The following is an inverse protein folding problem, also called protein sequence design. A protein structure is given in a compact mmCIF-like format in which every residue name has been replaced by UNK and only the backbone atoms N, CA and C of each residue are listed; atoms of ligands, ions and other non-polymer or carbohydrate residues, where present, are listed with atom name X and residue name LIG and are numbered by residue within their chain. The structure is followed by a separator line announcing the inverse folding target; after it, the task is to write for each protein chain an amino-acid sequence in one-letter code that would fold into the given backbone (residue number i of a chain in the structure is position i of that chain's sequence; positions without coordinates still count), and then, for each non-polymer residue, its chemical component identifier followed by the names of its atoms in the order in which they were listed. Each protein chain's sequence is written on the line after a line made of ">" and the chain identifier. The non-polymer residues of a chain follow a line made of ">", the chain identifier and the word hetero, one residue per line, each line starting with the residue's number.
data_IF_607068576164
#
_entry.id   IF_607068576164
#
_cell.length_a   1.000
_cell.length_b   1.000
_cell.length_c   1.000
_cell.angle_alpha   90.00
_cell.angle_beta   90.00
_cell.angle_gamma   90.00
#
_symmetry.space_group_name_H-M   'P 1'
#
loop_
_entity.id
_entity.type
_entity.pdbx_description
1 polymer ?
#
# COMPACT_ATOMS: atom_id res chain seq x y z
N UNK A 1 -29.70 5.72 11.46
CA UNK A 1 -28.41 5.23 12.24
C UNK A 1 -29.15 3.82 12.97
N UNK A 2 -28.53 3.44 12.85
CA UNK A 2 -28.44 1.59 13.94
C UNK A 2 -27.44 1.72 14.98
N UNK A 3 -28.01 1.85 16.44
CA UNK A 3 -27.46 2.30 17.51
C UNK A 3 -26.63 0.65 17.83
N UNK A 4 -27.35 -0.60 17.98
CA UNK A 4 -26.84 -1.68 18.01
C UNK A 4 -25.42 -2.17 17.06
N UNK A 5 -25.73 -1.91 15.70
CA UNK A 5 -24.10 -2.10 14.72
C UNK A 5 -23.52 -0.88 14.98
N UNK A 6 -23.21 -0.19 15.63
CA UNK A 6 -22.40 1.16 15.96
C UNK A 6 -21.89 0.45 16.96
N UNK A 7 -22.42 0.01 17.82
CA UNK A 7 -22.10 -0.90 19.16
C UNK A 7 -21.03 -1.63 19.14
N UNK A 8 -21.92 -3.00 17.85
CA UNK A 8 -20.46 -3.67 17.50
C UNK A 8 -19.46 -3.51 16.71
N UNK A 9 -19.34 -2.23 15.94
CA UNK A 9 -18.46 -1.46 15.50
C UNK A 9 -17.68 -1.34 16.24
N UNK A 10 -17.80 0.09 17.02
CA UNK A 10 -16.73 0.38 18.13
C UNK A 10 -16.04 -0.63 19.02
N UNK A 11 -16.59 -1.58 19.22
CA UNK A 11 -16.11 -2.92 20.26
C UNK A 11 -15.02 -3.37 19.25
N UNK A 12 -15.12 -3.74 18.15
CA UNK A 12 -14.37 -4.91 17.10
C UNK A 12 -13.31 -3.84 16.85
N UNK A 13 -13.72 -2.85 16.19
CA UNK A 13 -12.74 -1.99 15.78
C UNK A 13 -11.20 -1.50 16.58
N UNK A 14 -12.09 -0.36 17.62
CA UNK A 14 -11.32 0.59 18.69
C UNK A 14 -11.02 -0.48 19.65
N UNK A 15 -11.99 -1.68 19.95
CA UNK A 15 -11.80 -2.73 21.24
C UNK A 15 -10.55 -3.92 20.96
N UNK A 16 -10.89 -4.29 19.94
CA UNK A 16 -10.25 -5.88 19.41
C UNK A 16 -9.27 -5.63 18.88
N UNK A 17 -9.56 -5.00 17.15
CA UNK A 17 -8.52 -4.86 16.40
C UNK A 17 -7.20 -3.78 16.98
N UNK A 18 -7.84 -2.55 17.33
CA UNK A 18 -6.66 -1.37 17.48
C UNK A 18 -6.15 -1.84 19.24
N UNK A 19 -6.41 -2.95 20.15
CA UNK A 19 -5.72 -3.71 21.14
C UNK A 19 -4.84 -4.85 20.52
N UNK A 20 -4.95 -5.51 19.62
CA UNK A 20 -4.34 -6.41 18.44
C UNK A 20 -2.96 -6.08 17.98
N UNK A 21 -1.87 -6.13 18.54
CA UNK A 21 -0.34 -6.14 17.05
C UNK A 21 -0.04 -5.08 17.39
N UNK A 22 1.26 -4.49 17.03
CA UNK A 22 2.11 -3.61 17.42
C UNK A 22 2.41 -1.99 16.81
N UNK A 23 1.22 -2.41 15.69
CA UNK A 23 0.68 -1.11 14.76
C UNK A 23 0.54 -0.01 15.61
N UNK A 24 1.36 1.32 15.38
CA UNK A 24 0.89 3.00 15.52
C UNK A 24 -0.38 3.14 15.25
N UNK A 25 -0.69 4.11 15.99
CA UNK A 25 -2.48 4.73 15.23
C UNK A 25 -1.99 5.52 13.51
N UNK A 26 -0.67 6.00 13.30
CA UNK A 26 -0.42 6.81 12.33
C UNK A 26 -0.57 5.53 11.24
N UNK A 27 0.17 4.47 11.24
CA UNK A 27 0.26 3.38 10.40
C UNK A 27 -1.62 2.42 10.38
N UNK A 28 -1.88 2.59 11.69
CA UNK A 28 -3.36 2.07 11.50
C UNK A 28 -4.21 2.59 10.27
N UNK A 29 -4.05 4.19 10.42
CA UNK A 29 -5.01 5.14 9.64
C UNK A 29 -4.66 5.31 8.34
N UNK A 30 -3.03 5.37 8.03
CA UNK A 30 -2.60 4.74 6.16
C UNK A 30 -3.12 3.89 6.30
N UNK A 31 -3.46 2.06 6.74
CA UNK A 31 -3.91 1.20 6.28
C UNK A 31 -4.92 1.19 5.97
N UNK A 32 -5.89 2.06 6.87
CA UNK A 32 -7.32 2.06 7.07
C UNK A 32 -7.97 2.94 5.53
N UNK A 33 -7.07 4.33 5.57
CA UNK A 33 -7.39 4.84 4.13
C UNK A 33 -7.00 4.47 3.25
N UNK A 34 -5.80 3.26 3.15
CA UNK A 34 -5.47 2.82 1.67
C UNK A 34 -6.42 2.04 1.07
N UNK A 35 -6.95 0.75 2.10
CA UNK A 35 -8.14 0.27 1.67
C UNK A 35 -9.26 0.79 1.66
N UNK A 36 -9.44 1.79 2.69
CA UNK A 36 -10.92 2.46 2.02
C UNK A 36 -10.79 3.26 0.56
N UNK A 37 -9.81 3.31 0.08
CA UNK A 37 -9.42 4.16 -1.36
C UNK A 37 -9.43 2.81 -2.35
N UNK A 38 -8.88 1.46 -1.84
CA UNK A 38 -9.08 0.51 -2.93
C UNK A 38 -10.68 0.01 -2.88
N UNK A 39 -11.23 0.29 -1.94
CA UNK A 39 -12.89 -0.03 -1.99
C UNK A 39 -13.60 0.71 -2.70
N UNK A 40 -13.14 1.92 -2.60
CA UNK A 40 -13.82 3.22 -3.34
C UNK A 40 -15.45 3.54 -1.89
N UNK A 41 -15.01 3.63 -0.86
CA UNK A 41 -15.68 4.07 0.13
C UNK A 41 -15.41 5.31 0.49
N UNK A 42 -15.77 6.37 -0.40
CA UNK A 42 -15.81 7.79 -0.26
C UNK A 42 -16.18 8.48 1.03
N UNK A 43 -16.87 8.22 1.39
CA UNK A 43 -17.63 9.16 3.16
C UNK A 43 -16.72 8.52 3.66
N UNK A 44 -16.60 7.24 4.00
CA UNK A 44 -15.62 6.49 5.17
C UNK A 44 -14.01 6.70 5.18
N UNK A 45 -13.31 7.13 3.78
CA UNK A 45 -12.09 7.46 3.54
C UNK A 45 -12.28 8.92 3.76
N UNK A 46 -13.18 9.99 3.73
CA UNK A 46 -13.30 11.29 4.22
C UNK A 46 -13.13 11.61 5.67
N UNK A 47 -13.72 10.42 6.11
CA UNK A 47 -13.35 10.35 7.90
C UNK A 47 -12.24 9.81 8.38
N UNK A 48 -11.81 8.96 8.07
CA UNK A 48 -10.49 8.36 8.41
C UNK A 48 -9.66 9.54 7.82
N UNK A 49 -9.66 10.04 6.79
CA UNK A 49 -8.60 11.20 6.61
C UNK A 49 -8.48 12.13 7.47
N UNK A 50 -9.58 12.59 8.35
CA UNK A 50 -9.59 13.26 9.54
C UNK A 50 -9.09 12.79 10.92
N UNK A 51 -9.47 11.53 10.42
CA UNK A 51 -8.80 10.96 12.05
C UNK A 51 -7.36 10.57 11.68
N UNK A 52 -7.20 10.38 10.31
CA UNK A 52 -5.36 10.14 10.01
C UNK A 52 -4.63 11.52 10.52
N UNK A 53 -5.16 12.59 9.99
CA UNK A 53 -4.86 13.92 10.39
C UNK A 53 -4.31 14.16 11.92
N UNK A 54 -5.44 13.85 12.68
CA UNK A 54 -5.50 14.02 13.43
C UNK A 54 -4.55 13.14 14.76
N UNK A 55 -4.04 12.21 14.64
CA UNK A 55 -3.19 11.11 14.99
C UNK A 55 -1.63 11.21 14.54
N UNK A 56 -1.27 12.62 13.43
CA UNK A 56 -0.01 13.15 13.29
C UNK A 56 0.50 12.33 12.03
N UNK A 57 -0.38 11.83 11.23
CA UNK A 57 -0.50 11.54 10.10
C UNK A 57 -0.09 12.88 9.16
N UNK A 58 0.51 13.56 8.26
CA UNK A 58 1.04 14.27 6.64
C UNK A 58 -0.15 14.39 6.03
N UNK A 59 -0.66 15.68 5.35
CA UNK A 59 -1.18 15.60 4.30
C UNK A 59 -0.32 14.65 3.27
N UNK A 60 0.91 15.09 3.13
CA UNK A 60 2.23 14.57 1.75
C UNK A 60 2.16 12.67 2.26
N UNK A 61 2.14 12.04 3.48
CA UNK A 61 1.96 10.87 3.22
C UNK A 61 0.27 10.11 3.37
N UNK A 62 -0.82 10.84 3.52
CA UNK A 62 -1.81 10.52 3.31
C UNK A 62 -1.79 10.58 1.71
N UNK A 63 -1.44 11.52 0.99
CA UNK A 63 -1.39 11.63 -0.62
C UNK A 63 -0.59 10.26 -1.27
N UNK A 64 -0.01 10.37 -0.29
CA UNK A 64 1.29 9.32 -1.16
C UNK A 64 1.03 7.84 -1.22
N UNK A 65 0.09 7.43 0.35
CA UNK A 65 -0.49 6.39 0.33
C UNK A 65 -1.39 6.50 -0.61
N UNK A 66 -2.31 7.25 -0.90
CA UNK A 66 -3.42 6.74 -2.04
C UNK A 66 -2.78 7.09 -3.33
N UNK A 67 -1.65 7.58 -3.71
CA UNK A 67 -1.08 7.26 -5.24
C UNK A 67 -0.64 6.38 -4.92
N UNK A 68 -0.03 5.13 -4.05
CA UNK A 68 0.35 3.98 -4.37
C UNK A 68 -0.62 3.20 -4.66
N UNK A 69 -2.39 3.50 -4.85
CA UNK A 69 -3.19 2.03 -4.89
C UNK A 69 -3.04 2.66 -6.43
N UNK A 70 -2.71 3.37 -7.35
CA UNK A 70 -2.48 3.75 -8.54
C UNK A 70 -2.42 2.27 -9.55
N UNK A 71 -1.03 1.94 -9.40
CA UNK A 71 -0.45 0.64 -10.14
C UNK A 71 -1.36 -0.37 -9.89
N UNK A 72 -2.53 -0.70 -8.85
CA UNK A 72 -3.35 -1.74 -8.57
C UNK A 72 -4.51 -1.71 -8.55
N UNK A 73 -5.36 -0.36 -8.47
CA UNK A 73 -6.27 -0.15 -8.90
C UNK A 73 -6.89 0.86 -10.05
N UNK A 74 -6.27 1.24 -10.52
CA UNK A 74 -5.71 2.16 -11.71
C UNK A 74 -6.05 3.44 -11.60
N UNK A 75 -6.25 4.59 -12.50
CA UNK A 75 -6.53 5.98 -12.44
C UNK A 75 -7.13 6.56 -11.54
N UNK A 76 -8.67 6.05 -12.72
CA UNK A 76 -10.16 6.57 -12.22
C UNK A 76 -10.82 6.90 -10.59
N UNK A 77 -10.18 5.35 -10.10
CA UNK A 77 -10.81 5.04 -8.58
C UNK A 77 -9.82 5.84 -7.51
N UNK A 78 -8.29 5.96 -7.85
CA UNK A 78 -7.32 7.02 -7.25
C UNK A 78 -7.69 7.89 -7.49
N UNK A 79 -7.76 8.68 -8.64
CA UNK A 79 -8.43 10.15 -8.69
C UNK A 79 -9.77 10.56 -7.79
N UNK A 80 -11.01 9.51 -7.59
CA UNK A 80 -11.73 9.65 -6.94
C UNK A 80 -11.05 10.09 -5.60
N UNK A 81 -10.41 8.89 -4.63
CA UNK A 81 -9.99 9.09 -3.87
C UNK A 81 -8.91 10.46 -3.09
N UNK A 82 -8.08 11.14 -4.32
CA UNK A 82 -7.85 11.98 -4.20
C UNK A 82 -8.35 13.76 -4.23
N UNK A 83 -9.80 13.44 -4.90
CA UNK A 83 -10.67 14.51 -4.43
C UNK A 83 -10.75 14.40 -3.40
N UNK A 84 -11.37 13.26 -2.87
CA UNK A 84 -11.99 13.10 -1.38
C UNK A 84 -10.96 13.59 -0.19
N UNK A 85 -9.51 13.35 -0.35
CA UNK A 85 -8.45 13.55 1.04
C UNK A 85 -8.56 15.32 0.63
N UNK A 86 -8.12 15.83 -0.78
CA UNK A 86 -8.11 17.46 -0.99
C UNK A 86 -9.56 17.91 0.00
N UNK A 87 -10.82 18.09 -0.81
CA UNK A 87 -11.84 17.81 0.15
C UNK A 87 -11.39 18.18 1.84
N UNK A 88 -10.80 16.98 2.64
CA UNK A 88 -10.36 17.38 3.82
C UNK A 88 -9.36 18.18 4.11
N UNK A 89 -8.69 18.05 3.32
CA UNK A 89 -7.19 19.06 2.86
C UNK A 89 -7.93 20.10 3.14
N UNK A 90 -8.77 21.15 2.59
CA UNK A 90 -9.41 22.23 2.20
C UNK A 90 -10.34 22.69 3.42
N UNK A 91 -11.10 21.25 4.06
CA UNK A 91 -11.66 21.80 5.28
C UNK A 91 -11.16 21.64 6.85
N UNK A 92 -9.93 21.41 6.42
CA UNK A 92 -8.80 21.65 7.36
C UNK A 92 -7.68 22.79 7.23
N UNK A 93 -8.05 23.42 6.54
CA UNK A 93 -7.34 24.59 6.42
C UNK A 93 -5.74 24.43 5.46
N UNK A 94 -5.60 23.63 5.21
CA UNK A 94 -4.38 22.94 4.37
C UNK A 94 -4.07 23.45 3.15
N UNK A 95 -3.35 24.19 2.72
CA UNK A 95 -2.74 24.53 1.03
C UNK A 95 -2.46 24.29 0.19
N UNK A 96 -3.18 24.13 -0.68
CA UNK A 96 -3.33 23.02 -1.90
C UNK A 96 -2.36 23.43 -3.25
N UNK A 97 -1.90 23.40 -4.34
CA UNK A 97 -1.70 21.91 -4.19
C UNK A 97 -0.47 21.56 -2.84
N UNK A 98 -0.46 20.44 -2.73
CA UNK A 98 0.91 19.56 -1.52
C UNK A 98 2.46 20.00 -2.54
N UNK A 99 3.45 20.26 -1.79
CA UNK A 99 4.71 20.08 -2.17
C UNK A 99 4.91 19.08 -3.08
N UNK A 100 5.48 19.08 -4.09
CA UNK A 100 5.88 17.94 -5.05
C UNK A 100 7.00 17.15 -4.15
N UNK A 101 6.75 15.95 -4.59
CA UNK A 101 7.57 14.51 -4.13
C UNK A 101 8.22 13.72 -4.83
N UNK A 102 7.86 14.02 -5.84
CA UNK A 102 8.67 13.28 -7.28
C UNK A 102 10.34 14.07 -7.44
N UNK A 103 11.37 13.30 -7.30
CA UNK A 103 12.96 13.89 -7.77
C UNK A 103 13.29 13.52 -9.22
N UNK A 104 12.62 12.54 -9.86
CA UNK A 104 13.63 12.34 -11.09
C UNK A 104 12.69 12.49 -12.37
N UNK A 105 13.71 12.67 -13.76
CA UNK A 105 13.56 12.84 -14.60
C UNK A 105 13.02 12.11 -15.56
N UNK A 106 12.55 12.49 -16.55
CA UNK A 106 11.98 11.57 -17.30
C UNK A 106 12.82 10.74 -17.90
N UNK A 107 14.14 10.66 -18.12
CA UNK A 107 15.23 10.17 -18.39
C UNK A 107 16.13 8.84 -17.10
N UNK A 108 15.57 9.35 -16.40
CA UNK A 108 15.89 8.26 -14.89
C UNK A 108 14.99 7.43 -14.52
N UNK A 109 13.77 7.31 -15.08
CA UNK A 109 12.86 6.87 -14.36
C UNK A 109 12.94 5.04 -14.74
N UNK A 110 13.97 4.63 -15.99
CA UNK A 110 13.64 3.41 -15.44
C UNK A 110 14.99 2.64 -15.04
N UNK A 111 16.23 3.22 -14.41
CA UNK A 111 17.62 3.35 -14.21
C UNK A 111 17.10 3.06 -12.51
N UNK A 112 16.62 4.68 -12.25
CA UNK A 112 16.05 4.53 -10.59
C UNK A 112 15.10 3.18 -10.65
N UNK A 113 13.73 3.40 -11.20
CA UNK A 113 12.88 2.18 -10.71
C UNK A 113 13.46 0.76 -10.79
N UNK A 114 14.59 0.45 -11.71
CA UNK A 114 15.23 -1.27 -11.80
C UNK A 114 15.63 -0.69 -10.36
N UNK A 115 16.79 -0.12 -10.16
CA UNK A 115 17.65 -0.26 -9.00
C UNK A 115 16.94 -0.20 -7.79
N UNK A 116 15.63 0.13 -7.33
CA UNK A 116 15.19 -0.51 -6.67
C UNK A 116 14.11 -1.79 -6.87
N UNK A 117 13.12 -1.67 -7.46
CA UNK A 117 12.53 -3.00 -8.26
C UNK A 117 13.54 -4.44 -8.16
N UNK A 118 14.72 -4.75 -8.55
CA UNK A 118 15.86 -5.66 -8.59
C UNK A 118 16.10 -5.94 -7.77
N UNK A 119 16.48 -5.83 -6.40
CA UNK A 119 17.08 -6.33 -4.97
C UNK A 119 15.75 -6.78 -4.49
N UNK A 120 14.68 -6.58 -4.89
CA UNK A 120 13.36 -6.98 -4.16
C UNK A 120 13.13 -8.34 -5.09
N UNK A 121 12.89 -8.10 -6.31
CA UNK A 121 11.75 -8.95 -6.95
C UNK A 121 12.57 -9.42 -8.44
N UNK A 122 13.63 -8.67 -8.48
CA UNK A 122 14.61 -9.27 -9.93
C UNK A 122 13.88 -9.23 -11.03
N UNK A 123 13.67 -9.74 -11.90
CA UNK A 123 13.75 -9.62 -13.33
C UNK A 123 12.16 -10.49 -13.63
N UNK A 124 11.78 -11.18 -12.63
CA UNK A 124 10.77 -11.86 -12.78
C UNK A 124 9.33 -11.80 -13.74
N UNK A 125 9.40 -10.14 -13.76
CA UNK A 125 8.17 -9.60 -14.38
C UNK A 125 8.51 -9.81 -16.19
N UNK A 126 9.49 -9.29 -16.42
CA UNK A 126 10.44 -9.31 -17.44
C UNK A 126 10.67 -10.88 -17.98
N UNK A 127 10.60 -12.02 -17.45
CA UNK A 127 11.10 -13.11 -18.03
C UNK A 127 9.06 -13.93 -17.97
N UNK A 128 8.00 -13.87 -17.07
CA UNK A 128 7.00 -13.81 -17.08
C UNK A 128 6.77 -13.31 -18.10
N UNK A 129 6.62 -11.98 -18.72
CA UNK A 129 5.79 -11.17 -20.02
C UNK A 129 6.47 -11.31 -21.42
N UNK A 130 7.96 -12.03 -21.52
CA UNK A 130 8.56 -12.27 -22.36
C UNK A 130 8.16 -13.12 -23.77
N UNK A 131 7.29 -14.03 -23.39
CA UNK A 131 6.50 -14.61 -24.49
C UNK A 131 5.24 -13.81 -25.22
N UNK A 132 4.93 -12.73 -24.98
CA UNK A 132 3.77 -11.93 -25.64
C UNK A 132 4.40 -11.28 -26.80
N UNK A 133 3.68 -11.52 -27.39
CA UNK A 133 3.73 -11.06 -29.07
C UNK A 133 4.35 -10.14 -29.34
N UNK A 134 5.06 -9.83 -30.32
CA UNK A 134 5.20 -8.71 -30.79
C UNK A 134 6.36 -7.63 -29.68
N UNK A 135 7.15 -7.81 -28.77
CA UNK A 135 7.42 -7.26 -28.50
C UNK A 135 6.69 -6.74 -26.73
N UNK A 136 5.71 -6.84 -26.96
CA UNK A 136 4.61 -6.15 -25.73
C UNK A 136 5.24 -6.77 -24.03
N UNK A 137 5.53 -7.73 -24.53
CA UNK A 137 6.18 -8.21 -23.26
C UNK A 137 7.54 -7.15 -22.43
N UNK A 138 8.27 -6.98 -23.18
CA UNK A 138 9.49 -5.98 -22.75
C UNK A 138 9.02 -4.49 -22.69
N UNK A 139 7.89 -3.97 -23.40
CA UNK A 139 6.80 -3.06 -23.22
C UNK A 139 6.27 -2.81 -21.30
N UNK A 140 5.42 -3.85 -21.39
CA UNK A 140 4.72 -4.39 -19.90
C UNK A 140 5.77 -4.20 -18.75
N UNK A 141 6.78 -5.00 -19.01
CA UNK A 141 8.08 -5.07 -18.03
C UNK A 141 8.62 -3.82 -18.04
N UNK A 142 9.17 -2.73 -18.72
CA UNK A 142 8.86 -1.33 -19.04
C UNK A 142 8.44 -0.64 -18.17
N UNK A 143 6.72 -0.77 -18.39
CA UNK A 143 6.12 0.31 -17.72
C UNK A 143 6.13 -0.22 -16.75
N UNK A 144 6.68 -1.12 -16.09
CA UNK A 144 5.99 -1.52 -14.36
C UNK A 144 7.22 -0.63 -13.38
N UNK A 145 8.58 -1.16 -14.05
CA UNK A 145 9.86 -0.08 -13.96
C UNK A 145 9.68 0.79 -13.76
N UNK A 146 9.25 1.68 -15.18
CA UNK A 146 9.32 3.51 -15.05
C UNK A 146 8.13 3.87 -14.14
N UNK A 147 6.92 3.18 -14.05
CA UNK A 147 5.71 3.90 -13.60
C UNK A 147 5.69 3.35 -12.02
N UNK A 148 5.68 2.33 -11.95
CA UNK A 148 5.91 1.94 -10.57
C UNK A 148 6.90 1.76 -9.39
N UNK A 149 8.11 1.31 -10.02
CA UNK A 149 9.35 1.76 -9.76
C UNK A 149 9.94 2.96 -9.42
N UNK A 150 10.07 3.66 -11.09
CA UNK A 150 10.13 5.18 -11.23
C UNK A 150 9.64 5.88 -10.39
N UNK A 151 8.18 6.00 -11.20
CA UNK A 151 7.54 7.28 -10.44
C UNK A 151 6.98 7.35 -9.46
N UNK A 152 6.88 6.31 -8.88
CA UNK A 152 6.12 5.89 -7.27
C UNK A 152 7.63 6.09 -6.22
N UNK A 153 7.69 4.71 -6.28
CA UNK A 153 8.67 4.07 -5.06
C UNK A 153 9.57 5.13 -5.02
N UNK A 154 10.43 6.05 -5.92
CA UNK A 154 11.66 7.38 -5.65
C UNK A 154 10.77 8.31 -5.06
N UNK A 155 9.78 8.32 -5.06
CA UNK A 155 8.86 9.57 -4.11
C UNK A 155 9.64 9.75 -2.58
N UNK A 156 9.46 11.11 -2.31
CA UNK A 156 9.47 10.67 -0.76
C UNK A 156 8.51 11.13 -0.17
N UNK A 157 8.08 10.88 1.47
CA UNK A 157 6.69 11.29 2.42
C UNK A 157 6.50 9.89 2.76
N UNK A 158 6.63 8.36 1.84
CA UNK A 158 7.04 7.45 2.59
C UNK A 158 7.92 6.40 2.15
N UNK A 159 8.82 6.04 3.19
CA UNK A 159 9.79 5.03 2.91
C UNK A 159 9.29 3.73 2.33
N UNK A 160 10.22 2.76 1.72
CA UNK A 160 10.30 1.42 1.23
C UNK A 160 9.66 0.65 2.16
N UNK A 161 9.67 0.88 2.92
CA UNK A 161 8.84 -0.37 3.93
C UNK A 161 7.48 0.12 4.09
N UNK A 162 7.22 1.37 4.48
CA UNK A 162 5.69 1.91 4.34
C UNK A 162 5.21 1.42 3.48
N UNK A 163 5.71 1.37 1.57
CA UNK A 163 4.91 1.63 0.53
C UNK A 163 4.46 -0.02 0.70
N UNK A 164 5.64 -0.86 0.03
CA UNK A 164 5.56 -2.04 0.42
C UNK A 164 4.63 -2.77 1.51
N UNK A 165 4.65 -2.09 2.84
CA UNK A 165 3.21 -2.62 3.93
C UNK A 165 1.94 -2.27 2.95
N UNK A 166 2.05 -0.83 2.72
CA UNK A 166 0.44 -0.41 2.14
C UNK A 166 -0.04 -1.17 0.95
N UNK A 167 1.34 -1.53 -0.03
CA UNK A 167 0.67 -2.63 -1.19
C UNK A 167 0.25 -3.97 -0.69
N UNK A 168 0.77 -4.48 0.02
CA UNK A 168 0.67 -5.94 0.64
C UNK A 168 -0.87 -5.79 1.21
N UNK A 169 -1.10 -4.13 1.64
CA UNK A 169 -2.72 -4.30 1.85
C UNK A 169 -3.43 -4.00 0.96
N UNK A 170 -2.99 -3.42 0.16
CA UNK A 170 -3.62 -2.81 -1.21
C UNK A 170 -3.94 -4.55 -2.00
N UNK A 171 -2.97 -5.37 -2.08
CA UNK A 171 -3.59 -6.90 -2.76
C UNK A 171 -4.37 -7.00 -1.84
N UNK A 172 -4.18 -7.27 -0.36
CA UNK A 172 -5.04 -8.00 0.56
C UNK A 172 -6.58 -7.69 0.42
N UNK A 173 -6.75 -6.69 -0.21
CA UNK A 173 -8.21 -5.88 -0.41
C UNK A 173 -8.87 -6.46 -1.41
N UNK A 174 -7.85 -6.55 -2.84
CA UNK A 174 -8.16 -7.28 -3.91
C UNK A 174 -8.44 -8.11 -3.91
N UNK A 175 -7.49 -9.30 -2.96
CA UNK A 175 -7.29 -10.85 -3.26
C UNK A 175 -6.76 -11.45 -4.19
N UNK A 176 -5.87 -10.29 -4.64
CA UNK A 176 -5.00 -10.87 -5.47
C UNK A 176 -3.68 -12.15 -4.94
N UNK A 177 -4.01 -13.05 -5.09
CA UNK A 177 -2.94 -13.67 -4.31
C UNK A 177 -1.61 -14.40 -4.80
N UNK A 178 -1.44 -14.50 -6.11
CA UNK A 178 -0.01 -14.31 -6.63
C UNK A 178 1.10 -13.39 -6.26
N UNK A 179 0.10 -12.30 -6.11
CA UNK A 179 0.92 -10.57 -6.28
C UNK A 179 1.44 -10.64 -5.05
N UNK A 180 -0.07 -10.64 -3.95
CA UNK A 180 0.10 -10.63 -2.05
C UNK A 180 1.41 -11.60 -1.80
N UNK A 181 1.38 -12.92 -2.80
CA UNK A 181 2.34 -13.59 -2.01
C UNK A 181 3.81 -13.16 -2.23
N UNK A 182 4.06 -12.47 -3.78
CA UNK A 182 5.14 -12.27 -4.23
C UNK A 182 5.44 -10.75 -3.52
N UNK A 183 4.58 -9.76 -3.02
CA UNK A 183 4.72 -8.61 -2.03
C UNK A 183 4.91 -9.32 -0.89
N UNK A 184 4.55 -10.06 -0.05
CA UNK A 184 4.54 -10.28 1.31
C UNK A 184 6.21 -10.97 1.47
N UNK A 185 6.62 -11.75 0.23
CA UNK A 185 7.86 -11.70 0.44
C UNK A 185 9.07 -10.76 0.31
N UNK A 186 8.61 -10.01 -0.65
CA UNK A 186 8.99 -8.24 -0.64
C UNK A 186 9.41 -7.51 0.49
N UNK A 187 8.08 -7.36 1.29
CA UNK A 187 7.83 -6.85 2.77
C UNK A 187 9.13 -7.69 3.34
N UNK A 188 9.23 -8.68 3.97
CA UNK A 188 10.36 -9.72 4.47
C UNK A 188 11.71 -9.26 4.43
N UNK A 189 12.06 -9.46 2.96
CA UNK A 189 13.04 -9.01 2.43
C UNK A 189 13.75 -7.50 2.57
N UNK A 190 13.15 -6.59 2.80
CA UNK A 190 13.33 -5.00 2.69
C UNK A 190 12.97 -4.94 4.56
N UNK A 191 12.82 -5.91 5.42
CA UNK A 191 13.00 -5.50 6.77
C UNK A 191 11.37 -5.66 7.33
N UNK A 192 10.83 -5.92 6.84
CA UNK A 192 9.12 -5.78 7.22
C UNK A 192 9.15 -6.71 8.20
N UNK A 193 8.55 -7.15 9.36
CA UNK A 193 8.06 -8.38 9.61
C UNK A 193 6.94 -9.48 9.65
N UNK A 194 7.12 -10.58 9.89
CA UNK A 194 5.62 -11.28 10.00
C UNK A 194 4.80 -11.12 10.92
N UNK A 195 5.18 -10.30 12.10
CA UNK A 195 4.25 -9.94 12.63
C UNK A 195 3.65 -8.88 12.37
N UNK A 196 4.54 -7.36 11.68
CA UNK A 196 3.93 -6.25 11.46
C UNK A 196 2.84 -6.61 9.97
N UNK A 197 2.96 -7.23 9.19
CA UNK A 197 2.21 -7.76 8.48
C UNK A 197 1.13 -8.19 8.69
N UNK A 198 1.34 -9.71 9.71
CA UNK A 198 -0.17 -9.89 10.31
C UNK A 198 -0.76 -9.07 10.76
N UNK A 199 -0.63 -7.94 11.49
CA UNK A 199 -0.79 -6.92 11.82
C UNK A 199 -1.87 -5.97 11.20
N UNK A 200 -1.04 -6.04 10.24
CA UNK A 200 -1.64 -4.75 9.06
C UNK A 200 -2.79 -5.61 8.10
N UNK A 201 -2.73 -7.08 8.39
CA UNK A 201 -4.18 -7.93 7.90
C UNK A 201 -5.54 -7.37 8.74
N UNK A 202 -4.92 -7.58 10.23
CA UNK A 202 -5.95 -7.60 11.24
C UNK A 202 -6.82 -6.24 10.95
N UNK A 203 -5.64 -5.33 10.87
CA UNK A 203 -5.90 -4.02 10.62
C UNK A 203 -6.76 -3.99 9.57
N UNK A 204 -7.09 -4.24 8.27
CA UNK A 204 -7.69 -4.82 7.34
C UNK A 204 -9.28 -5.10 7.32
N UNK A 205 -9.33 -5.95 8.14
CA UNK A 205 -10.44 -6.92 8.87
C UNK A 205 -11.59 -6.29 8.79
N UNK A 206 -11.80 -5.69 9.86
CA UNK A 206 -12.90 -4.73 9.71
C UNK A 206 -13.67 -4.16 8.46
N UNK A 207 -12.97 -4.18 7.35
CA UNK A 207 -13.48 -3.58 5.88
C UNK A 207 -13.46 -4.14 5.30
N UNK A 208 -12.61 -5.15 4.91
CA UNK A 208 -12.46 -6.39 4.19
C UNK A 208 -13.45 -7.34 3.99
N UNK A 209 -13.66 -7.88 5.26
CA UNK A 209 -14.11 -9.32 6.23
C UNK A 209 -13.32 -10.22 6.05
N UNK A 210 -14.13 -11.23 6.96
CA UNK A 210 -13.04 -12.40 6.99
C UNK A 210 -12.44 -12.50 6.03
N UNK A 211 -13.04 -13.29 4.62
CA UNK A 211 -12.87 -14.33 3.84
C UNK A 211 -11.71 -13.72 3.05
N UNK A 212 -10.95 -12.63 2.95
CA UNK A 212 -9.81 -11.61 1.99
C UNK A 212 -8.61 -11.64 3.54
N UNK A 213 -9.37 -11.62 4.14
CA UNK A 213 -8.49 -11.43 6.10
C UNK A 213 -7.55 -12.69 5.21
N UNK A 214 -8.52 -13.70 6.06
CA UNK A 214 -8.17 -15.38 6.51
C UNK A 214 -7.44 -15.81 4.89
N UNK A 215 -7.66 -15.50 3.72
CA UNK A 215 -7.05 -15.89 2.86
C UNK A 215 -5.28 -15.43 2.93
N UNK A 216 -5.50 -13.83 3.15
CA UNK A 216 -3.97 -13.16 3.25
C UNK A 216 -2.84 -14.38 4.43
N UNK A 217 -3.46 -14.38 5.56
CA UNK A 217 -2.92 -14.70 6.67
C UNK A 217 -2.92 -16.02 6.49
N UNK A 218 -3.35 -16.96 5.98
CA UNK A 218 -3.32 -18.56 5.45
C UNK A 218 -1.80 -18.06 4.50
N UNK A 219 -1.90 -17.33 3.26
CA UNK A 219 -0.48 -16.86 2.06
C UNK A 219 0.72 -16.87 3.29
N UNK A 220 0.22 -15.72 4.14
CA UNK A 220 1.89 -15.27 5.08
C UNK A 220 2.34 -16.42 6.00
N UNK A 221 1.26 -17.30 6.47
CA UNK A 221 1.49 -18.30 7.79
C UNK A 221 2.29 -19.33 6.57
N UNK A 222 2.22 -20.02 5.25
CA UNK A 222 2.58 -20.40 4.69
C UNK A 222 3.89 -20.43 3.95
N UNK A 223 4.31 -19.33 4.02
CA UNK A 223 5.43 -19.07 3.34
C UNK A 223 6.75 -19.52 4.40
N UNK A 224 7.85 -19.58 3.11
CA UNK A 224 8.91 -20.10 3.93
C UNK A 224 9.61 -18.57 4.52
N UNK A 225 10.30 -19.12 6.04
CA UNK A 225 11.42 -18.28 6.42
C UNK A 225 12.17 -17.40 5.51
N UNK A 226 12.52 -16.26 5.10
CA UNK A 226 13.66 -15.26 4.46
C UNK A 226 15.09 -16.22 5.15
N UNK A 227 15.73 -16.78 3.83
CA UNK A 227 16.71 -17.14 4.07
C UNK A 227 17.81 -16.38 4.25
N UNK A 228 18.84 -16.18 5.59
CA UNK A 228 19.85 -15.23 5.36
C UNK A 228 20.75 -14.82 4.16
N UNK A 229 20.53 -15.32 3.07
CA UNK A 229 21.23 -15.11 1.36
C UNK A 229 20.24 -14.30 0.82
N UNK A 230 18.89 -14.09 1.21
CA UNK A 230 17.81 -13.32 1.12
C UNK A 230 17.73 -11.62 1.30
N UNK A 231 18.53 -11.71 2.41
CA UNK A 231 18.52 -10.85 3.72
C UNK A 231 19.42 -10.00 3.53
N UNK A 232 20.21 -9.64 2.02
CA UNK A 232 21.10 -8.49 2.11
C UNK A 232 20.71 -7.10 2.34
N UNK A 233 20.93 -6.51 2.86
CA UNK A 233 20.51 -5.17 3.16
C UNK A 233 20.90 -4.10 1.68
N UNK A 234 19.62 -3.41 1.21
CA UNK A 234 19.54 -2.84 0.25
C UNK A 234 20.91 -1.55 0.30
N UNK A 235 21.70 -1.46 -0.57
CA UNK A 235 23.07 -0.05 0.12
C UNK A 235 21.82 0.88 0.22
N UNK A 236 22.24 1.74 1.29
CA UNK A 236 21.99 3.65 1.18
C UNK A 236 21.78 4.27 0.28
#
# INVERSE_FOLDING_TARGET
>A
SDPELMDILQKFIFGDIFATGTLDHKSRELITCTVLTVMQTMPQLKAHTGAALNVGVTPIELREAVYQCAPFIGFPKTLNAVATINEVFTERGITLPLDKQGSITEEERFERGKAIQYPIYGDEIAQAMAPLPAGMGDAVARFLTEYCFGDLYTRTGLNIQQRELLIYCILTTIGAAPQLQAHALGNLKIGNSREQLTAAVIQCLPYIGFPLALQSLKILRDLPDPTTESMKPIAK
#
